data_IF_171849424209
#
_entry.id   IF_171849424209
#
_cell.length_a   1.000
_cell.length_b   1.000
_cell.length_c   1.000
_cell.angle_alpha   90.00
_cell.angle_beta   90.00
_cell.angle_gamma   90.00
#
_symmetry.space_group_name_H-M   'P 1'
#
loop_
_entity.id
_entity.type
_entity.pdbx_description
1 polymer ?
#
# COMPACT_ATOMS: atom_id res chain seq x y z
N UNK A 1 -29.28 19.85 40.84
CA UNK A 1 -28.34 20.11 40.89
C UNK A 1 -27.13 19.61 39.72
N UNK A 2 -27.01 20.46 38.51
CA UNK A 2 -25.93 20.13 37.43
C UNK A 2 -24.60 20.47 37.88
N UNK A 3 -24.13 19.17 38.03
CA UNK A 3 -22.52 18.70 38.20
C UNK A 3 -22.31 19.20 36.58
N UNK A 4 -21.56 20.43 36.50
CA UNK A 4 -20.79 20.51 35.43
C UNK A 4 -19.59 20.11 35.11
N UNK A 5 -19.49 18.75 34.63
CA UNK A 5 -18.12 18.23 34.07
C UNK A 5 -17.49 18.46 33.52
N UNK A 6 -16.67 19.61 34.06
CA UNK A 6 -15.19 19.94 33.40
C UNK A 6 -14.48 19.03 32.56
N UNK A 7 -14.76 19.09 31.14
CA UNK A 7 -13.93 18.49 30.16
C UNK A 7 -12.31 18.81 30.58
N UNK A 8 -11.64 18.00 30.49
CA UNK A 8 -10.15 18.09 30.74
C UNK A 8 -9.75 19.02 29.52
N UNK A 9 -8.80 20.28 29.94
CA UNK A 9 -8.66 21.15 29.25
C UNK A 9 -7.61 20.30 28.68
N UNK A 10 -7.42 19.12 27.15
CA UNK A 10 -5.96 19.32 26.74
C UNK A 10 -5.22 20.35 26.74
N UNK A 11 -4.05 20.42 27.46
CA UNK A 11 -3.20 20.97 27.21
C UNK A 11 -2.27 20.47 25.72
N UNK A 12 -2.55 21.58 24.71
CA UNK A 12 -1.54 21.42 23.77
C UNK A 12 -0.50 21.29 23.65
N UNK A 13 0.46 20.64 23.16
CA UNK A 13 1.74 20.25 23.45
C UNK A 13 2.51 21.28 23.24
N UNK A 14 3.34 22.33 24.06
CA UNK A 14 4.25 23.34 24.04
C UNK A 14 5.21 22.39 23.29
N UNK A 15 5.36 22.59 21.97
CA UNK A 15 6.39 21.67 21.15
C UNK A 15 7.54 23.19 21.14
N UNK A 16 8.69 22.66 22.05
CA UNK A 16 10.09 23.35 22.34
C UNK A 16 10.51 23.54 20.44
N UNK A 17 11.71 24.46 20.48
CA UNK A 17 12.23 25.03 19.48
C UNK A 17 12.99 23.47 18.65
N UNK A 18 13.47 22.76 20.07
CA UNK A 18 14.00 21.24 19.54
C UNK A 18 13.40 20.72 19.05
N UNK A 19 12.08 20.81 19.73
CA UNK A 19 11.12 19.43 18.80
C UNK A 19 10.65 19.83 17.72
N UNK A 20 10.38 21.33 17.40
CA UNK A 20 10.16 21.90 15.85
C UNK A 20 11.36 21.64 14.47
N UNK A 21 12.58 21.65 15.19
CA UNK A 21 13.25 21.26 14.14
C UNK A 21 13.54 19.45 13.86
N UNK A 22 13.74 18.60 15.37
CA UNK A 22 13.46 17.18 15.43
C UNK A 22 12.09 16.95 14.37
N UNK A 23 10.84 17.73 14.41
CA UNK A 23 10.05 17.54 13.53
C UNK A 23 10.45 17.64 12.15
N UNK A 24 10.61 18.68 11.98
CA UNK A 24 11.46 18.99 10.56
C UNK A 24 12.23 18.10 9.96
N UNK A 25 13.42 18.11 10.64
CA UNK A 25 14.27 16.92 10.09
C UNK A 25 13.42 15.29 9.89
N UNK A 26 12.50 14.85 10.68
CA UNK A 26 11.74 13.61 10.52
C UNK A 26 10.67 13.88 9.12
N UNK A 27 9.90 15.28 9.49
CA UNK A 27 9.00 15.24 8.06
C UNK A 27 9.74 15.29 7.03
N UNK A 28 11.24 16.23 6.63
CA UNK A 28 11.67 15.52 5.36
C UNK A 28 12.46 14.32 5.22
N UNK A 29 13.30 13.66 6.52
CA UNK A 29 13.72 12.05 6.16
C UNK A 29 12.64 11.48 5.91
N UNK A 30 11.15 11.16 6.26
CA UNK A 30 9.77 10.52 5.83
C UNK A 30 9.44 10.85 4.78
N UNK A 31 9.67 12.12 4.44
CA UNK A 31 9.26 12.46 2.55
C UNK A 31 9.90 11.94 1.69
N UNK A 32 11.49 12.14 2.05
CA UNK A 32 12.50 11.16 1.10
C UNK A 32 12.23 9.84 1.00
N UNK A 33 11.86 9.27 2.33
CA UNK A 33 11.83 8.05 2.27
C UNK A 33 10.21 7.68 1.18
N UNK A 34 9.39 8.15 1.30
CA UNK A 34 8.22 7.77 0.86
C UNK A 34 8.36 7.76 -0.95
N UNK A 35 8.98 9.15 -0.97
CA UNK A 35 9.63 8.75 -2.26
C UNK A 35 10.39 8.03 -2.86
N UNK A 36 11.53 7.83 -2.38
CA UNK A 36 12.64 6.97 -2.59
C UNK A 36 11.43 5.25 -2.72
N UNK A 37 10.69 4.72 -2.07
CA UNK A 37 9.34 3.81 -1.89
C UNK A 37 8.40 4.04 -3.05
N UNK A 38 7.54 5.08 -3.48
CA UNK A 38 7.01 5.19 -4.75
C UNK A 38 7.76 5.08 -5.80
N UNK A 39 9.02 5.14 -6.11
CA UNK A 39 9.74 5.42 -7.13
C UNK A 39 10.16 3.68 -7.63
N UNK A 40 10.00 2.48 -7.54
CA UNK A 40 9.95 1.83 -8.23
C UNK A 40 8.68 1.19 -8.72
N UNK A 41 7.29 1.58 -8.29
CA UNK A 41 6.14 1.55 -8.70
C UNK A 41 5.66 2.28 -10.06
N UNK A 42 6.17 3.54 -9.77
CA UNK A 42 6.26 4.25 -11.24
C UNK A 42 6.91 3.83 -12.01
N UNK A 43 8.18 3.47 -11.71
CA UNK A 43 8.85 2.64 -12.71
C UNK A 43 8.79 1.59 -13.21
N UNK A 44 7.83 0.60 -12.64
CA UNK A 44 6.96 -0.14 -13.13
C UNK A 44 5.65 -0.05 -14.37
N UNK A 45 5.67 1.15 -13.72
CA UNK A 45 4.02 1.78 -14.17
C UNK A 45 4.58 2.39 -15.72
N UNK A 46 5.88 3.07 -16.00
CA UNK A 46 6.30 3.32 -17.31
C UNK A 46 7.41 2.43 -17.58
N UNK A 47 7.23 1.34 -17.49
CA UNK A 47 8.13 0.66 -18.07
C UNK A 47 6.67 -0.58 -18.68
N UNK A 48 6.06 -0.52 -17.56
CA UNK A 48 4.29 -1.65 -18.52
C UNK A 48 3.89 -0.98 -19.47
N UNK A 49 4.16 0.35 -20.43
CA UNK A 49 3.50 0.68 -21.50
C UNK A 49 4.45 0.95 -22.60
N UNK A 50 5.91 0.75 -22.29
CA UNK A 50 7.01 0.45 -22.99
C UNK A 50 6.87 -0.86 -23.86
N UNK A 51 7.88 -1.23 -25.09
CA UNK A 51 7.52 -2.31 -25.81
C UNK A 51 9.01 -3.64 -24.76
N UNK A 52 8.54 -4.90 -24.90
CA UNK A 52 9.12 -5.82 -24.46
C UNK A 52 10.64 -5.68 -24.73
N UNK A 53 11.21 -5.37 -26.16
CA UNK A 53 12.44 -5.14 -26.87
C UNK A 53 13.39 -3.99 -25.94
N UNK A 54 12.89 -3.22 -24.95
CA UNK A 54 13.49 -2.04 -24.64
C UNK A 54 13.79 -2.45 -22.65
N UNK A 55 13.87 -3.40 -22.53
CA UNK A 55 13.93 -4.12 -21.10
C UNK A 55 15.52 -4.41 -21.00
N UNK A 56 16.48 -4.52 -21.53
CA UNK A 56 17.61 -4.32 -21.86
C UNK A 56 18.57 -3.48 -21.61
N UNK A 57 18.79 -3.50 -20.42
CA UNK A 57 20.12 -2.69 -19.69
C UNK A 57 20.62 -1.34 -19.62
N UNK A 58 20.22 -0.90 -20.68
CA UNK A 58 20.30 0.36 -21.18
C UNK A 58 19.28 1.87 -21.27
N UNK A 59 18.14 1.46 -21.09
CA UNK A 59 17.08 2.60 -21.04
C UNK A 59 16.36 2.73 -20.07
N UNK A 60 16.27 2.22 -18.78
CA UNK A 60 15.27 1.79 -17.68
C UNK A 60 14.91 2.81 -17.12
N UNK A 61 15.73 4.30 -17.64
CA UNK A 61 15.75 5.66 -16.97
C UNK A 61 15.53 6.58 -18.28
N UNK A 62 15.23 5.91 -19.17
CA UNK A 62 14.52 7.51 -20.10
C UNK A 62 13.20 7.27 -20.30
N UNK A 63 12.99 8.94 -19.53
CA UNK A 63 11.64 8.82 -20.46
C UNK A 63 11.07 8.50 -21.58
N UNK A 64 9.70 7.96 -21.71
CA UNK A 64 8.76 7.53 -22.91
C UNK A 64 8.76 8.36 -24.08
N UNK A 65 9.88 8.14 -24.85
CA UNK A 65 9.78 8.81 -26.46
C UNK A 65 8.48 8.61 -27.44
N UNK A 66 8.33 9.03 -28.23
CA UNK A 66 6.95 8.72 -28.87
C UNK A 66 7.10 7.05 -30.03
N UNK A 67 9.03 7.04 -29.90
CA UNK A 67 8.90 5.49 -30.63
C UNK A 67 8.66 4.41 -30.52
N UNK A 68 8.55 4.11 -28.58
CA UNK A 68 8.38 3.06 -27.83
C UNK A 68 7.23 3.02 -26.85
N UNK A 69 6.17 3.40 -27.08
CA UNK A 69 4.67 3.44 -26.46
C UNK A 69 4.16 2.44 -27.05
N UNK A 70 3.30 1.30 -26.44
CA UNK A 70 3.09 0.56 -26.91
C UNK A 70 1.23 0.36 -26.40
N UNK A 71 1.22 1.67 -25.99
CA UNK A 71 -0.30 1.47 -25.05
C UNK A 71 -0.54 0.46 -24.43
N UNK A 72 -2.17 -0.36 -24.53
CA UNK A 72 -2.16 -0.82 -23.69
C UNK A 72 -2.40 -2.42 -24.41
N UNK A 73 -1.07 -2.80 -25.03
CA UNK A 73 -1.19 -4.13 -25.48
C UNK A 73 -0.48 -5.16 -24.92
N UNK A 74 0.58 -4.68 -24.26
CA UNK A 74 1.61 -5.40 -22.93
C UNK A 74 -0.33 -6.07 -22.38
N UNK A 75 -1.10 -4.96 -21.65
CA UNK A 75 -1.69 -5.16 -20.83
C UNK A 75 -2.83 -6.40 -21.13
N UNK A 76 -3.38 -6.05 -22.56
CA UNK A 76 -4.13 -7.57 -24.02
C UNK A 76 -3.31 -8.73 -23.88
N UNK A 77 -1.89 -8.57 -23.90
CA UNK A 77 -0.99 -9.91 -24.04
C UNK A 77 -0.88 -10.58 -22.60
N UNK A 78 -1.00 -9.71 -21.62
CA UNK A 78 -1.43 -10.74 -20.22
C UNK A 78 -2.23 -11.09 -19.85
N UNK A 79 -3.32 -10.48 -20.45
CA UNK A 79 -4.52 -10.80 -20.04
C UNK A 79 -5.25 -12.54 -20.66
N UNK A 80 -4.76 -12.36 -22.40
CA UNK A 80 -5.19 -13.24 -22.93
C UNK A 80 -3.79 -14.38 -23.10
N UNK A 81 -2.71 -14.17 -23.21
CA UNK A 81 -1.07 -15.32 -23.13
C UNK A 81 -0.77 -15.71 -22.07
N UNK A 82 -1.20 -15.18 -21.06
CA UNK A 82 -1.16 -15.96 -19.34
C UNK A 82 -1.50 -16.17 -18.50
N UNK A 83 -2.67 -16.77 -18.94
CA UNK A 83 -3.88 -17.16 -18.40
C UNK A 83 -4.70 -16.85 -16.51
N UNK A 84 -4.43 -15.40 -17.28
CA UNK A 84 -4.06 -14.14 -15.51
C UNK A 84 -5.45 -13.97 -15.26
N UNK A 85 -6.86 -14.38 -15.97
CA UNK A 85 -8.15 -14.72 -15.29
C UNK A 85 -8.47 -15.90 -14.56
N UNK A 86 -7.70 -17.23 -14.76
CA UNK A 86 -8.13 -18.07 -14.11
C UNK A 86 -6.91 -18.15 -12.64
N UNK A 87 -5.45 -17.75 -13.02
CA UNK A 87 -4.69 -17.12 -11.52
C UNK A 87 -5.25 -16.22 -10.60
N UNK A 88 -5.73 -15.06 -11.37
CA UNK A 88 -6.54 -14.54 -10.14
C UNK A 88 -7.24 -14.78 -9.55
N UNK A 89 -8.31 -15.81 -10.46
CA UNK A 89 -9.20 -16.38 -9.68
C UNK A 89 -8.97 -17.37 -8.63
N UNK A 90 -8.14 -17.80 -8.93
CA UNK A 90 -7.17 -18.72 -7.45
C UNK A 90 -6.85 -18.35 -6.64
N UNK A 91 -6.20 -17.12 -6.60
CA UNK A 91 -5.63 -16.17 -5.96
C UNK A 91 -6.81 -15.28 -4.97
N UNK A 92 -7.78 -15.17 -5.54
CA UNK A 92 -9.10 -14.76 -5.02
C UNK A 92 -9.72 -15.79 -3.92
N UNK A 93 -9.90 -16.74 -4.66
CA UNK A 93 -10.74 -18.42 -3.99
C UNK A 93 -9.49 -18.52 -2.34
N UNK A 94 -8.82 -18.71 -2.92
CA UNK A 94 -7.65 -18.86 -1.67
C UNK A 94 -7.46 -17.80 -0.61
N UNK A 95 -6.78 -16.61 -1.13
CA UNK A 95 -7.29 -15.28 -0.37
C UNK A 95 -8.93 -15.23 0.43
N UNK A 96 -9.86 -15.11 -0.21
CA UNK A 96 -11.36 -15.49 0.74
C UNK A 96 -11.55 -15.78 1.60
N UNK A 97 -11.26 -17.63 1.10
CA UNK A 97 -11.83 -18.82 1.88
C UNK A 97 -10.77 -18.69 3.05
N UNK A 98 -9.73 -18.50 2.99
CA UNK A 98 -8.87 -18.27 4.02
C UNK A 98 -8.93 -16.97 5.41
N UNK A 99 -9.68 -16.03 4.53
CA UNK A 99 -10.02 -15.28 5.61
C UNK A 99 -11.12 -15.38 6.21
N UNK A 100 -11.94 -15.85 5.44
CA UNK A 100 -13.22 -16.22 6.31
C UNK A 100 -13.29 -17.45 6.70
N UNK A 101 -12.24 -18.61 7.08
CA UNK A 101 -11.81 -19.52 7.90
C UNK A 101 -11.37 -18.48 9.67
N UNK A 102 -10.35 -17.86 8.73
CA UNK A 102 -9.56 -16.94 10.17
C UNK A 102 -10.72 -16.17 10.88
N UNK A 103 -11.46 -15.64 10.07
CA UNK A 103 -12.30 -14.77 10.74
C UNK A 103 -13.72 -15.56 11.78
N UNK A 104 -13.98 -16.64 11.15
CA UNK A 104 -14.87 -17.39 11.80
C UNK A 104 -13.97 -17.97 12.94
N UNK A 105 -13.02 -19.36 13.12
CA UNK A 105 -11.99 -19.28 14.08
C UNK A 105 -11.89 -18.25 14.57
N UNK A 106 -11.41 -17.42 14.45
CA UNK A 106 -11.18 -16.00 15.43
C UNK A 106 -12.40 -15.50 16.34
N UNK A 107 -13.95 -14.76 15.55
CA UNK A 107 -15.06 -14.92 16.21
C UNK A 107 -15.36 -16.02 17.34
N UNK A 108 -15.46 -16.97 17.27
CA UNK A 108 -15.30 -18.52 18.21
C UNK A 108 -14.56 -18.02 19.44
N UNK A 109 -13.12 -17.91 19.19
CA UNK A 109 -12.08 -17.79 20.20
C UNK A 109 -12.48 -16.74 20.81
N UNK A 110 -13.06 -15.40 20.46
CA UNK A 110 -13.26 -14.09 21.03
C UNK A 110 -14.42 -14.15 21.66
N UNK A 111 -15.21 -14.86 21.50
CA UNK A 111 -16.62 -15.15 22.05
C UNK A 111 -16.50 -15.57 23.45
N UNK A 112 -15.27 -16.93 23.56
CA UNK A 112 -14.69 -18.33 24.73
C UNK A 112 -14.21 -17.30 25.47
N UNK A 113 -12.81 -16.54 25.06
CA UNK A 113 -11.93 -15.25 26.69
C UNK A 113 -13.36 -14.44 26.76
N UNK A 114 -13.91 -13.69 25.96
CA UNK A 114 -14.73 -13.04 26.72
C UNK A 114 -16.15 -13.30 27.43
N UNK A 115 -17.09 -14.26 27.41
CA UNK A 115 -17.67 -15.12 27.73
C UNK A 115 -17.07 -16.25 29.23
N UNK A 116 -16.66 -17.15 28.67
CA UNK A 116 -16.05 -17.95 30.05
C UNK A 116 -15.03 -16.89 31.11
N UNK A 117 -15.76 -17.30 32.05
CA UNK A 117 -15.53 -16.71 33.34
C UNK A 117 -14.53 -18.41 33.61
N UNK A 118 -12.94 -17.85 33.81
CA UNK A 118 -12.12 -19.05 34.22
C UNK A 118 -11.88 -18.23 36.29
#
# INVERSE_FOLDING_TARGET
MEKTIKKPVEEKPTVGKADRRINAILSVVLGVLCVAWIYPIVMIFFNSLKTERAITTSRAFELPTAGTFVGLKNYIYGIQEMDFLSSFWYSLVITVSSVVLILLCCSMCAWFITRVNG
#
